data_IF_758169162549
#
_entry.id   IF_758169162549
#
_cell.length_a   1.000
_cell.length_b   1.000
_cell.length_c   1.000
_cell.angle_alpha   90.00
_cell.angle_beta   90.00
_cell.angle_gamma   90.00
#
_symmetry.space_group_name_H-M   'P 1'
#
loop_
_entity.id
_entity.type
_entity.pdbx_description
1 polymer ?
#
# COMPACT_ATOMS: atom_id res chain seq x y z
N UNK A 1 22.51 47.53 -4.80
CA UNK A 1 23.26 46.22 -4.56
C UNK A 1 22.27 44.83 -3.34
N UNK A 2 22.11 45.65 -2.34
CA UNK A 2 21.74 44.28 -1.08
C UNK A 2 19.99 43.75 -1.65
N UNK A 3 19.16 45.03 -2.21
CA UNK A 3 18.25 44.28 -3.03
C UNK A 3 18.45 43.47 -4.32
N UNK A 4 19.39 43.83 -5.49
CA UNK A 4 19.76 42.84 -6.23
C UNK A 4 20.33 41.34 -6.31
N UNK A 5 21.15 41.49 -4.98
CA UNK A 5 21.63 40.18 -3.95
C UNK A 5 20.15 39.35 -3.77
N UNK A 6 19.19 39.92 -2.50
CA UNK A 6 18.03 39.43 -3.08
C UNK A 6 17.36 38.53 -3.70
N UNK A 7 17.33 40.05 -4.40
CA UNK A 7 16.38 38.82 -5.37
C UNK A 7 17.12 38.10 -6.52
N UNK A 8 18.38 38.11 -6.82
CA UNK A 8 18.89 36.60 -6.97
C UNK A 8 19.02 35.39 -6.15
N UNK A 9 18.97 35.69 -5.11
CA UNK A 9 18.65 34.38 -3.99
C UNK A 9 17.43 33.76 -3.98
N UNK A 10 16.56 34.56 -4.43
CA UNK A 10 15.33 34.64 -4.38
C UNK A 10 14.69 33.93 -5.58
N UNK A 11 15.39 34.08 -7.06
CA UNK A 11 15.14 33.41 -8.45
C UNK A 11 15.80 32.22 -8.13
N UNK A 12 17.05 32.00 -7.24
CA UNK A 12 17.73 31.04 -7.64
C UNK A 12 16.66 29.85 -6.49
N UNK A 13 16.31 30.02 -5.95
CA UNK A 13 15.57 29.30 -5.08
C UNK A 13 14.48 28.74 -5.24
N UNK A 14 13.65 29.59 -6.34
CA UNK A 14 12.29 29.70 -6.99
C UNK A 14 12.82 28.39 -8.41
N UNK A 15 14.02 29.09 -8.51
CA UNK A 15 14.25 28.26 -10.07
C UNK A 15 14.78 27.09 -9.55
N UNK A 16 15.62 26.57 -8.32
CA UNK A 16 15.60 25.13 -7.53
C UNK A 16 14.28 24.01 -7.16
N UNK A 17 13.00 25.03 -6.53
CA UNK A 17 12.20 24.75 -6.30
C UNK A 17 10.78 24.07 -7.82
N UNK A 18 10.99 25.01 -8.61
CA UNK A 18 10.54 24.55 -10.06
C UNK A 18 11.40 23.56 -10.95
N UNK A 19 12.71 23.85 -10.79
CA UNK A 19 13.26 23.16 -11.97
C UNK A 19 14.26 21.93 -11.03
N UNK A 20 13.77 21.95 -10.21
CA UNK A 20 14.40 20.48 -9.17
C UNK A 20 13.04 20.26 -9.16
N UNK A 21 11.99 19.13 -10.17
CA UNK A 21 11.49 17.96 -10.19
C UNK A 21 12.02 16.97 -9.13
N UNK A 22 12.83 17.51 -7.99
CA UNK A 22 13.60 16.28 -6.69
C UNK A 22 12.92 15.31 -6.75
N UNK A 23 12.42 14.15 -7.66
CA UNK A 23 11.89 13.27 -7.71
C UNK A 23 10.59 13.25 -6.08
N UNK A 24 9.69 13.39 -6.49
CA UNK A 24 8.53 12.96 -6.32
C UNK A 24 8.53 11.36 -6.46
N UNK A 25 9.80 10.82 -5.38
CA UNK A 25 9.29 9.83 -4.88
C UNK A 25 7.68 9.96 -4.40
N UNK A 26 7.00 9.71 -5.40
CA UNK A 26 5.48 9.24 -5.25
C UNK A 26 5.65 7.93 -4.26
N UNK A 27 5.85 7.46 -2.91
CA UNK A 27 6.30 6.65 -2.70
C UNK A 27 5.13 5.73 -3.27
N UNK A 28 5.34 4.90 -4.00
CA UNK A 28 4.25 3.64 -5.13
C UNK A 28 3.77 3.22 -3.54
N UNK A 29 2.17 3.35 -3.96
CA UNK A 29 1.00 2.95 -3.17
C UNK A 29 1.39 2.95 -1.75
N UNK A 30 1.99 3.37 -1.05
CA UNK A 30 2.30 3.75 0.51
C UNK A 30 0.75 3.49 1.26
N UNK A 31 -0.53 4.63 0.42
CA UNK A 31 -1.73 4.53 0.97
C UNK A 31 -2.88 2.90 0.69
N UNK A 32 -2.42 2.55 -0.79
CA UNK A 32 -3.37 1.71 -1.20
C UNK A 32 -2.96 0.19 -0.40
N UNK A 33 -2.06 -0.09 -0.88
CA UNK A 33 -0.77 -1.20 -0.34
C UNK A 33 -0.77 -1.45 1.45
N UNK A 34 -0.85 -0.59 1.75
CA UNK A 34 -0.65 -0.25 3.64
C UNK A 34 -2.52 -0.50 3.72
N UNK A 35 -3.12 0.01 3.34
CA UNK A 35 -5.07 -0.26 3.85
C UNK A 35 -5.35 -1.30 3.27
N UNK A 36 -4.76 -2.73 2.26
CA UNK A 36 -4.65 -4.02 1.86
C UNK A 36 -4.46 -4.80 2.92
N UNK A 37 -3.07 -4.63 3.65
CA UNK A 37 -2.26 -5.01 4.42
C UNK A 37 -3.11 -4.47 5.94
N UNK A 38 -3.49 -3.79 6.76
CA UNK A 38 -4.57 -3.39 7.51
C UNK A 38 -5.44 -4.33 7.42
N UNK A 39 -6.38 -3.98 6.49
CA UNK A 39 -7.28 -5.28 6.37
C UNK A 39 -7.06 -6.58 6.07
N UNK A 40 -5.89 -7.21 5.71
CA UNK A 40 -5.58 -8.67 5.87
C UNK A 40 -5.53 -9.23 7.51
N UNK A 41 -4.84 -8.04 8.23
CA UNK A 41 -4.52 -8.27 9.73
C UNK A 41 -5.89 -8.44 10.58
N UNK A 42 -6.91 -7.54 9.78
CA UNK A 42 -8.01 -8.11 10.19
C UNK A 42 -8.97 -9.16 9.82
N UNK A 43 -8.43 -9.74 8.65
CA UNK A 43 -9.32 -10.91 8.10
C UNK A 43 -8.62 -11.93 8.66
N UNK A 44 -7.34 -11.98 9.55
CA UNK A 44 -6.61 -12.95 9.82
C UNK A 44 -6.83 -13.36 11.42
N UNK A 45 -6.83 -11.57 12.46
CA UNK A 45 -7.35 -11.79 14.14
C UNK A 45 -8.72 -12.17 14.23
N UNK A 46 -9.65 -12.07 12.87
CA UNK A 46 -11.08 -12.95 12.49
C UNK A 46 -11.54 -14.20 12.87
N UNK A 47 -10.27 -14.81 11.77
CA UNK A 47 -9.86 -15.83 11.80
C UNK A 47 -9.50 -16.56 12.73
N UNK A 48 -8.50 -15.86 13.85
CA UNK A 48 -8.11 -16.42 14.45
C UNK A 48 -8.89 -16.48 15.72
N UNK A 49 -9.96 -15.59 15.72
CA UNK A 49 -10.70 -15.71 17.01
C UNK A 49 -11.97 -16.64 16.65
N UNK A 50 -12.70 -16.68 15.62
CA UNK A 50 -13.29 -17.57 15.61
C UNK A 50 -13.19 -18.98 15.30
N UNK A 51 -11.80 -19.59 14.96
CA UNK A 51 -11.00 -20.42 16.09
C UNK A 51 -10.95 -21.15 17.15
N UNK A 52 -10.94 -19.91 17.84
CA UNK A 52 -10.84 -19.98 19.25
C UNK A 52 -12.38 -19.79 19.74
N UNK A 53 -13.22 -19.65 19.38
CA UNK A 53 -14.59 -19.27 20.03
C UNK A 53 -15.39 -21.00 19.47
N UNK A 54 -14.52 -21.23 18.41
CA UNK A 54 -15.10 -22.77 18.07
C UNK A 54 -14.46 -24.08 19.32
N UNK A 55 -13.25 -23.82 19.66
CA UNK A 55 -12.34 -24.39 20.33
C UNK A 55 -12.83 -24.13 21.85
N UNK A 56 -13.81 -23.04 21.83
CA UNK A 56 -14.19 -22.67 23.36
C UNK A 56 -15.47 -23.63 23.37
N UNK A 57 -15.90 -24.13 22.32
CA UNK A 57 -17.46 -24.82 21.93
C UNK A 57 -18.65 -24.08 22.20
N UNK A 58 -18.36 -22.89 21.28
CA UNK A 58 -19.72 -21.57 21.53
C UNK A 58 -20.16 -21.60 20.07
N UNK A 59 -19.66 -22.41 19.44
CA UNK A 59 -19.87 -22.46 17.84
C UNK A 59 -20.09 -23.92 17.40
N UNK A 60 -21.56 -23.85 16.80
CA UNK A 60 -21.22 -25.57 15.98
C UNK A 60 -20.82 -25.40 15.26
N UNK A 61 -20.81 -26.93 14.48
CA UNK A 61 -19.43 -27.23 13.17
C UNK A 61 -20.00 -26.30 11.88
N UNK A 62 -21.26 -26.61 11.48
CA UNK A 62 -21.59 -26.38 10.71
C UNK A 62 -21.95 -24.52 10.54
N UNK A 63 -22.04 -23.61 11.78
CA UNK A 63 -21.61 -22.08 11.65
C UNK A 63 -20.09 -22.19 11.01
N UNK A 64 -19.19 -22.69 11.86
CA UNK A 64 -17.92 -22.56 11.80
C UNK A 64 -17.45 -22.49 10.29
N UNK A 65 -17.89 -23.90 9.85
CA UNK A 65 -17.26 -23.98 8.19
C UNK A 65 -17.92 -22.90 7.34
N UNK A 66 -19.15 -22.65 7.75
CA UNK A 66 -19.75 -21.71 6.86
C UNK A 66 -18.98 -19.86 6.82
N UNK A 67 -18.62 -19.71 8.15
CA UNK A 67 -18.13 -18.40 8.69
C UNK A 67 -16.65 -18.47 7.99
N UNK A 68 -16.08 -19.18 8.16
CA UNK A 68 -14.16 -19.88 7.81
C UNK A 68 -14.11 -19.52 6.33
N UNK A 69 -15.30 -20.35 5.66
CA UNK A 69 -15.70 -20.23 4.18
C UNK A 69 -15.71 -18.55 3.35
N UNK A 70 -16.51 -18.04 4.51
CA UNK A 70 -16.57 -16.67 3.68
C UNK A 70 -15.61 -15.51 4.30
N UNK A 71 -14.74 -15.90 5.42
CA UNK A 71 -13.15 -15.48 5.64
C UNK A 71 -12.71 -15.35 5.07
N UNK A 72 -12.00 -17.15 4.27
CA UNK A 72 -11.03 -17.58 3.52
C UNK A 72 -11.11 -16.69 2.22
N UNK A 73 -12.31 -16.37 1.43
CA UNK A 73 -12.83 -16.30 0.18
C UNK A 73 -12.41 -14.68 0.39
N UNK A 74 -12.68 -13.38 1.58
CA UNK A 74 -12.28 -12.76 1.31
C UNK A 74 -10.74 -12.15 1.67
N UNK A 75 -10.20 -13.24 2.34
CA UNK A 75 -8.52 -12.67 2.59
C UNK A 75 -8.27 -13.27 1.12
N UNK A 76 -8.28 -14.11 0.63
CA UNK A 76 -8.15 -14.71 -1.04
C UNK A 76 -8.30 -13.32 -1.72
N UNK A 77 -8.96 -13.02 -1.74
CA UNK A 77 -9.71 -11.37 -2.58
C UNK A 77 -8.92 -10.65 -2.31
N UNK A 78 -8.43 -10.10 -1.14
CA UNK A 78 -7.03 -9.39 -0.48
C UNK A 78 -6.03 -10.18 -1.14
N UNK A 79 -5.47 -11.22 -0.81
CA UNK A 79 -4.40 -11.40 -1.41
C UNK A 79 -4.10 -10.89 -2.79
N UNK A 80 -5.09 -11.28 -3.44
CA UNK A 80 -5.07 -11.25 -5.34
C UNK A 80 -5.31 -10.02 -5.65
N UNK A 81 -5.11 -8.69 -5.07
CA UNK A 81 -5.40 -7.27 -5.25
C UNK A 81 -4.06 -6.56 -4.70
N UNK A 82 -3.55 -7.24 -3.08
CA UNK A 82 -2.49 -7.05 -3.30
C UNK A 82 -1.61 -7.65 -4.10
N UNK A 83 -1.42 -8.31 -4.66
CA UNK A 83 -0.46 -9.14 -5.80
C UNK A 83 -0.36 -8.61 -7.10
N UNK A 84 -1.58 -8.19 -7.25
CA UNK A 84 -2.09 -7.12 -8.44
C UNK A 84 -0.90 -5.80 -8.74
N UNK A 85 -1.60 -4.91 -7.67
CA UNK A 85 -0.75 -4.13 -7.09
C UNK A 85 0.63 -4.28 -7.01
N UNK A 86 1.33 -5.28 -6.61
CA UNK A 86 2.89 -5.50 -6.42
C UNK A 86 3.49 -5.70 -7.81
N UNK A 87 2.42 -5.83 -8.73
CA UNK A 87 3.01 -6.40 -10.01
C UNK A 87 2.98 -5.22 -10.86
N UNK A 88 2.10 -4.35 -10.58
CA UNK A 88 1.79 -3.26 -11.54
C UNK A 88 2.76 -2.12 -10.98
N UNK A 89 3.22 -1.99 -9.36
CA UNK A 89 4.67 -1.16 -8.99
C UNK A 89 5.61 -1.84 -9.75
N UNK A 90 5.69 -3.24 -9.52
CA UNK A 90 7.18 -3.59 -10.05
C UNK A 90 7.59 -3.29 -11.56
N UNK A 91 6.45 -3.43 -12.65
CA UNK A 91 6.40 -3.03 -14.06
C UNK A 91 6.69 -1.64 -13.95
N UNK A 92 6.18 -0.60 -13.48
CA UNK A 92 6.60 0.58 -13.63
C UNK A 92 8.43 0.98 -13.45
N UNK A 93 8.30 0.62 -12.38
CA UNK A 93 9.99 0.61 -12.37
C UNK A 93 11.43 -0.19 -12.87
N UNK A 94 10.49 -1.15 -14.13
CA UNK A 94 11.39 -1.56 -15.23
C UNK A 94 11.41 -0.93 -16.36
N UNK A 95 10.44 0.02 -16.43
CA UNK A 95 10.44 0.61 -17.74
C UNK A 95 11.48 1.69 -17.63
N UNK A 96 11.48 2.41 -16.16
CA UNK A 96 12.39 3.08 -16.34
C UNK A 96 13.81 2.99 -16.05
N UNK A 97 14.41 1.95 -16.12
CA UNK A 97 15.72 1.37 -16.23
C UNK A 97 15.90 0.94 -17.48
N UNK A 98 15.11 1.07 -18.76
CA UNK A 98 15.23 0.73 -19.63
C UNK A 98 15.10 1.53 -21.04
N UNK A 99 14.80 3.18 -20.89
CA UNK A 99 14.97 4.32 -21.49
C UNK A 99 16.58 5.16 -21.08
N UNK A 100 17.43 4.71 -20.16
CA UNK A 100 18.40 5.17 -19.95
C UNK A 100 19.79 4.36 -20.18
N UNK A 101 20.13 3.40 -21.22
CA UNK A 101 20.69 2.78 -21.90
C UNK A 101 20.90 3.38 -23.47
#
# INVERSE_FOLDING_TARGET
>A
MILLICALVAASALFYIFYLPGKLHFGVEKTRVSYLRERQEAVYENLRDLNFEYKAGKLPDADYQSLKSSLEEEAATILAEIARLEKAGAHSLRGEKGARI
#
